data_IF_005993730679
#
_entry.id   IF_005993730679
#
_cell.length_a   1.000
_cell.length_b   1.000
_cell.length_c   1.000
_cell.angle_alpha   90.00
_cell.angle_beta   90.00
_cell.angle_gamma   90.00
#
_symmetry.space_group_name_H-M   'P 1'
#
loop_
_entity.id
_entity.type
_entity.pdbx_description
1 polymer ?
#
# COMPACT_ATOMS: atom_id res chain seq x y z
N UNK A 1 -51.20 -31.45 -15.61
CA UNK A 1 -51.31 -30.25 -15.52
C UNK A 1 -50.55 -30.18 -14.31
N UNK A 2 -49.57 -30.78 -13.63
CA UNK A 2 -49.13 -30.67 -12.20
C UNK A 2 -47.42 -30.08 -12.33
N UNK A 3 -46.69 -30.71 -12.77
CA UNK A 3 -45.05 -30.54 -13.02
C UNK A 3 -44.74 -29.49 -13.91
N UNK A 4 -45.17 -29.01 -14.75
CA UNK A 4 -44.89 -27.93 -15.47
C UNK A 4 -44.72 -26.28 -14.10
N UNK A 5 -45.63 -26.58 -13.32
CA UNK A 5 -45.68 -25.80 -12.49
C UNK A 5 -45.12 -25.65 -11.12
N UNK A 6 -43.86 -26.88 -11.11
CA UNK A 6 -42.81 -26.89 -9.93
C UNK A 6 -41.65 -25.87 -10.85
N UNK A 7 -41.53 -26.31 -11.54
CA UNK A 7 -40.40 -26.35 -12.61
C UNK A 7 -40.16 -24.55 -12.73
N UNK A 8 -41.30 -23.79 -12.61
CA UNK A 8 -41.59 -22.19 -11.99
C UNK A 8 -40.97 -21.41 -10.87
N UNK A 9 -41.44 -22.96 -9.88
CA UNK A 9 -40.90 -22.08 -8.33
C UNK A 9 -39.15 -22.88 -8.34
N UNK A 10 -38.99 -23.53 -9.31
CA UNK A 10 -37.11 -23.76 -9.08
C UNK A 10 -36.32 -22.23 -9.28
N UNK A 11 -37.29 -22.13 -10.77
CA UNK A 11 -36.83 -20.80 -11.54
C UNK A 11 -36.53 -19.18 -9.95
N UNK A 12 -36.50 -19.60 -9.21
CA UNK A 12 -35.82 -18.75 -8.49
C UNK A 12 -34.38 -18.86 -8.34
N UNK A 13 -33.67 -17.51 -9.37
CA UNK A 13 -32.42 -17.24 -9.52
C UNK A 13 -32.02 -17.32 -8.20
N UNK A 14 -30.90 -18.41 -8.42
CA UNK A 14 -29.73 -18.07 -7.69
C UNK A 14 -29.84 -16.89 -8.23
N UNK A 15 -29.42 -16.08 -7.38
CA UNK A 15 -29.09 -14.40 -8.04
C UNK A 15 -27.27 -14.81 -7.70
N UNK A 16 -26.22 -15.01 -8.08
CA UNK A 16 -25.08 -15.49 -7.97
C UNK A 16 -24.69 -14.30 -8.14
N UNK A 17 -23.56 -14.46 -7.16
CA UNK A 17 -23.49 -13.31 -6.84
C UNK A 17 -22.22 -12.47 -7.77
N UNK A 18 -22.62 -11.10 -8.13
CA UNK A 18 -22.25 -11.09 -9.75
C UNK A 18 -20.63 -10.30 -9.60
N UNK A 19 -20.12 -10.42 -7.96
CA UNK A 19 -18.89 -10.01 -7.96
C UNK A 19 -18.14 -11.03 -7.74
N UNK A 20 -17.39 -11.11 -8.74
CA UNK A 20 -16.13 -11.93 -8.93
C UNK A 20 -15.14 -12.36 -7.68
N UNK A 21 -14.47 -13.51 -7.46
CA UNK A 21 -13.73 -13.92 -6.32
C UNK A 21 -14.57 -13.78 -5.24
N UNK A 22 -16.28 -13.13 -5.20
CA UNK A 22 -16.82 -12.97 -3.72
C UNK A 22 -16.99 -14.33 -3.35
N UNK A 23 -16.95 -15.10 -2.14
CA UNK A 23 -17.68 -15.91 -1.67
C UNK A 23 -18.92 -15.58 -1.17
N UNK A 24 -19.36 -14.49 -0.41
CA UNK A 24 -20.92 -14.04 0.03
C UNK A 24 -21.01 -12.32 -0.49
N UNK A 25 -22.13 -12.50 -1.48
CA UNK A 25 -22.47 -11.06 -1.46
C UNK A 25 -23.15 -10.41 -0.12
N UNK A 26 -23.24 -9.29 -0.36
CA UNK A 26 -23.83 -8.20 0.83
C UNK A 26 -25.30 -8.58 0.68
N UNK A 27 -26.39 -8.78 1.88
CA UNK A 27 -27.63 -8.81 1.74
C UNK A 27 -28.41 -7.90 0.98
N UNK A 28 -29.49 -8.16 0.07
CA UNK A 28 -29.98 -7.26 -0.87
C UNK A 28 -28.87 -6.35 -2.00
N UNK A 29 -28.19 -6.94 -2.33
CA UNK A 29 -27.06 -6.16 -3.58
C UNK A 29 -27.02 -7.67 -4.01
N UNK A 30 -26.37 -7.79 -5.28
CA UNK A 30 -25.05 -8.80 -6.04
C UNK A 30 -24.37 -7.88 -7.02
N UNK A 31 -23.85 -6.47 -6.44
CA UNK A 31 -22.78 -6.11 -6.87
C UNK A 31 -22.09 -5.25 -5.57
N UNK A 32 -21.78 -5.99 -4.52
CA UNK A 32 -21.00 -5.86 -3.26
C UNK A 32 -20.62 -7.02 -2.79
N UNK A 33 -19.86 -7.27 -2.23
CA UNK A 33 -18.85 -8.84 -1.63
C UNK A 33 -18.88 -8.14 -0.16
N UNK A 34 -19.17 -9.11 0.61
CA UNK A 34 -19.06 -9.33 2.28
C UNK A 34 -17.54 -9.73 2.67
N UNK A 35 -17.75 -11.27 2.05
CA UNK A 35 -16.31 -11.72 2.26
C UNK A 35 -15.86 -12.50 1.02
N UNK A 36 -14.56 -12.09 0.52
CA UNK A 36 -13.95 -12.69 -0.55
C UNK A 36 -13.55 -14.11 -0.48
N UNK A 37 -13.17 -14.60 -1.42
CA UNK A 37 -12.29 -16.07 -1.39
C UNK A 37 -10.63 -15.38 -0.89
N UNK A 38 -10.38 -16.71 -0.51
CA UNK A 38 -8.74 -16.95 0.12
C UNK A 38 -7.64 -16.39 -0.98
N UNK A 39 -7.09 -15.45 -0.61
CA UNK A 39 -5.67 -14.37 -1.86
C UNK A 39 -6.65 -13.24 -2.06
N UNK A 40 -8.24 -12.90 -1.37
CA UNK A 40 -8.46 -11.69 -1.92
C UNK A 40 -8.70 -11.01 -0.56
N UNK A 41 -9.21 -9.39 -0.52
CA UNK A 41 -9.62 -8.53 0.11
C UNK A 41 -10.80 -7.84 -0.40
N UNK A 42 -11.30 -7.35 0.86
CA UNK A 42 -12.74 -6.64 0.35
C UNK A 42 -12.39 -5.13 -0.28
N UNK A 43 -12.61 -4.30 -1.09
CA UNK A 43 -11.90 -3.02 -1.34
C UNK A 43 -13.52 -1.99 -1.09
N UNK A 44 -13.22 -0.89 -1.11
CA UNK A 44 -14.19 0.23 -0.47
C UNK A 44 -14.77 0.56 -1.13
N UNK A 45 -14.96 0.06 -2.59
CA UNK A 45 -16.19 -0.08 -3.57
C UNK A 45 -17.13 -1.17 -2.96
N UNK A 46 -16.91 -2.29 -2.28
CA UNK A 46 -16.93 -3.63 -2.00
C UNK A 46 -16.87 -4.81 -3.22
N UNK A 47 -16.13 -4.29 -3.67
CA UNK A 47 -15.56 -5.79 -4.68
C UNK A 47 -14.39 -6.62 -4.15
N UNK A 48 -13.53 -7.49 -4.51
CA UNK A 48 -12.84 -8.79 -4.24
C UNK A 48 -11.56 -8.21 -5.13
N UNK A 49 -10.34 -7.28 -4.76
CA UNK A 49 -8.93 -7.30 -5.27
C UNK A 49 -8.62 -8.36 -4.38
N UNK A 50 -7.49 -8.66 -5.44
CA UNK A 50 -6.23 -9.63 -5.50
C UNK A 50 -5.17 -8.87 -4.69
N UNK A 51 -4.96 -9.76 -3.50
CA UNK A 51 -3.46 -9.25 -2.64
C UNK A 51 -2.44 -9.37 -3.57
N UNK A 52 -1.96 -10.39 -4.11
CA UNK A 52 -0.99 -10.72 -5.06
C UNK A 52 -0.70 -9.54 -5.65
N UNK A 53 -1.15 -8.54 -5.94
CA UNK A 53 -1.00 -7.13 -6.36
C UNK A 53 0.09 -6.20 -5.66
N UNK A 54 -0.18 -6.64 -4.54
CA UNK A 54 0.69 -5.54 -3.74
C UNK A 54 1.39 -6.00 -3.21
N UNK A 55 2.88 -5.96 -3.81
CA UNK A 55 4.06 -6.23 -3.14
C UNK A 55 4.24 -5.87 -2.26
N UNK A 56 4.86 -6.87 -0.76
CA UNK A 56 5.48 -6.39 0.05
C UNK A 56 4.45 -5.99 1.36
N UNK A 57 2.94 -6.47 1.49
CA UNK A 57 2.10 -6.06 2.53
C UNK A 57 1.75 -6.67 3.00
N UNK A 58 1.93 -6.69 4.20
CA UNK A 58 1.41 -7.59 5.36
C UNK A 58 0.01 -7.98 6.15
N UNK A 59 -0.38 -6.98 5.76
CA UNK A 59 -2.38 -6.76 6.27
C UNK A 59 -2.84 -5.67 5.32
N UNK A 60 -4.39 -5.81 4.92
CA UNK A 60 -4.68 -5.73 3.54
C UNK A 60 -6.14 -4.48 4.03
N UNK A 61 -6.17 -3.24 3.99
CA UNK A 61 -7.25 -2.55 4.06
C UNK A 61 -8.61 -2.44 2.95
N UNK A 62 -8.51 -1.72 2.99
CA UNK A 62 -10.14 -1.57 2.01
C UNK A 62 -9.72 -1.09 0.80
N UNK A 63 -8.69 -0.17 0.81
CA UNK A 63 -8.00 0.68 -0.02
C UNK A 63 -6.63 -0.24 -1.20
N UNK A 64 -5.97 -0.60 -0.03
CA UNK A 64 -4.61 -1.73 -0.25
C UNK A 64 -4.26 -2.10 1.01
N UNK A 65 -2.96 -1.92 0.97
CA UNK A 65 -2.14 -2.29 2.24
C UNK A 65 -2.06 -1.21 3.45
N UNK A 66 -2.98 -1.69 4.67
CA UNK A 66 -2.86 -1.06 5.93
C UNK A 66 -1.11 -1.52 6.58
N UNK A 67 -0.63 -2.63 6.43
CA UNK A 67 0.91 -2.34 7.07
C UNK A 67 1.60 -3.36 5.92
N UNK A 68 2.76 -2.69 6.28
CA UNK A 68 3.61 -2.99 5.43
C UNK A 68 4.86 -4.63 5.96
N UNK A 69 5.82 -5.47 5.47
CA UNK A 69 6.16 -6.09 5.92
C UNK A 69 7.53 -5.44 6.47
N UNK A 70 8.56 -6.03 6.86
CA UNK A 70 10.23 -5.19 7.61
C UNK A 70 10.75 -5.15 5.82
N UNK A 71 11.38 -3.48 6.18
CA UNK A 71 12.33 -3.74 4.77
C UNK A 71 11.39 -2.89 3.29
N UNK A 72 10.01 -2.57 3.82
CA UNK A 72 9.16 -2.09 3.10
C UNK A 72 8.84 -0.86 3.77
N UNK A 73 8.19 0.36 3.13
CA UNK A 73 7.87 1.67 3.44
C UNK A 73 6.46 1.45 3.17
N UNK A 74 5.22 2.20 3.61
CA UNK A 74 4.11 2.44 3.36
C UNK A 74 4.18 3.82 3.08
N UNK A 75 4.10 3.76 1.83
CA UNK A 75 3.93 5.17 0.92
C UNK A 75 1.99 5.43 0.67
N UNK A 76 1.92 6.76 0.13
CA UNK A 76 0.21 7.71 0.24
C UNK A 76 -0.68 6.91 -0.39
N UNK A 77 -0.54 6.19 -1.16
CA UNK A 77 -0.93 4.95 -1.92
C UNK A 77 -1.82 3.70 -1.76
N UNK A 78 -1.74 3.41 -0.05
CA UNK A 78 -1.84 1.75 -0.03
C UNK A 78 -1.16 0.99 -0.54
N UNK A 79 0.48 1.37 -1.04
CA UNK A 79 1.27 0.31 -1.44
C UNK A 79 2.59 0.61 -0.64
N UNK A 80 3.32 -0.68 -1.19
CA UNK A 80 5.00 -0.96 0.40
C UNK A 80 5.72 -0.93 -1.19
N UNK A 81 6.63 -0.12 -0.90
CA UNK A 81 7.42 0.19 -1.56
C UNK A 81 9.43 -0.54 -0.96
N UNK A 82 10.01 -1.41 -1.30
CA UNK A 82 11.25 -1.93 -0.59
C UNK A 82 12.01 -0.37 -0.34
N UNK A 83 12.61 -0.40 1.11
CA UNK A 83 13.43 0.59 1.93
C UNK A 83 14.20 1.04 1.28
N UNK A 84 14.86 0.70 0.10
CA UNK A 84 16.19 0.70 -0.15
C UNK A 84 15.84 1.49 -1.44
N UNK A 85 14.74 1.13 -2.21
CA UNK A 85 13.88 2.19 -3.30
C UNK A 85 13.59 3.17 -2.52
N UNK A 86 13.19 3.46 -1.77
CA UNK A 86 12.83 4.54 -0.69
C UNK A 86 13.22 5.36 -0.52
N UNK A 87 14.61 5.35 0.43
CA UNK A 87 15.53 5.54 1.04
C UNK A 87 17.01 6.07 -0.02
N UNK A 88 16.56 6.95 -0.30
CA UNK A 88 18.42 7.22 -1.71
C UNK A 88 19.51 7.09 -0.59
N UNK A 89 20.80 6.85 -1.30
CA UNK A 89 21.73 6.87 -0.15
C UNK A 89 21.62 5.94 0.85
N UNK A 90 20.67 5.52 1.07
CA UNK A 90 20.79 4.16 2.57
C UNK A 90 21.42 2.69 2.56
N UNK A 91 21.89 2.09 3.14
CA UNK A 91 23.00 1.32 3.46
C UNK A 91 21.68 0.44 3.84
N UNK A 92 21.44 0.57 5.56
CA UNK A 92 20.32 -0.40 5.94
C UNK A 92 19.23 0.43 6.06
N UNK A 93 17.79 0.11 6.54
CA UNK A 93 16.40 0.58 6.72
C UNK A 93 15.83 -0.32 6.94
N UNK A 94 14.68 0.31 8.08
CA UNK A 94 13.25 -0.23 8.21
C UNK A 94 11.92 0.35 7.72
N UNK A 95 11.04 0.51 8.08
CA UNK A 95 9.78 0.61 7.52
C UNK A 95 9.56 2.41 7.94
N UNK A 96 10.41 2.94 8.46
CA UNK A 96 10.30 4.00 8.90
C UNK A 96 11.22 5.00 9.05
N UNK A 97 12.43 4.72 8.93
CA UNK A 97 13.87 4.91 8.66
C UNK A 97 14.86 4.36 8.08
N UNK A 98 15.99 5.10 7.36
CA UNK A 98 17.57 4.55 7.18
C UNK A 98 18.72 4.68 8.73
N UNK A 99 19.07 3.73 8.78
CA UNK A 99 19.90 3.41 10.03
C UNK A 99 21.40 3.93 9.77
N UNK A 100 22.07 3.51 8.35
CA UNK A 100 23.37 4.13 7.52
C UNK A 100 22.96 4.66 6.23
N UNK A 101 23.92 5.88 6.12
CA UNK A 101 24.07 6.38 5.19
C UNK A 101 25.09 6.14 4.09
N UNK A 102 25.12 5.97 2.36
CA UNK A 102 26.94 5.95 1.99
C UNK A 102 27.68 7.47 2.27
N UNK A 103 28.86 6.71 1.63
CA UNK A 103 29.74 7.62 2.01
C UNK A 103 29.37 9.17 1.29
N UNK A 104 29.59 10.13 2.19
CA UNK A 104 29.28 11.64 1.64
C UNK A 104 28.19 11.94 1.96
N UNK A 105 26.92 10.79 2.54
CA UNK A 105 25.34 11.40 3.05
C UNK A 105 25.51 11.13 4.79
N UNK A 106 25.20 12.04 5.45
CA UNK A 106 24.56 12.16 6.70
C UNK A 106 23.07 11.77 7.13
N UNK A 107 22.94 11.08 8.08
CA UNK A 107 21.24 10.97 8.71
C UNK A 107 20.76 12.00 9.13
N UNK A 108 19.90 12.52 9.04
CA UNK A 108 18.92 13.58 8.93
C UNK A 108 17.73 13.19 9.47
N UNK A 109 16.94 14.69 10.03
CA UNK A 109 15.28 14.31 10.45
C UNK A 109 14.98 13.73 9.12
N UNK A 110 14.15 13.07 8.93
CA UNK A 110 13.06 12.95 7.94
C UNK A 110 11.87 14.66 7.50
N UNK A 111 11.92 15.11 6.58
CA UNK A 111 11.00 16.43 5.84
C UNK A 111 10.54 15.82 4.93
N UNK A 112 9.82 14.54 5.25
CA UNK A 112 8.70 14.14 4.34
C UNK A 112 7.03 14.16 4.46
N UNK A 113 6.59 13.98 2.93
CA UNK A 113 5.14 13.96 3.18
C UNK A 113 4.42 12.87 3.49
N UNK A 114 5.15 11.66 3.53
CA UNK A 114 5.36 10.70 3.76
C UNK A 114 5.06 10.29 5.81
N UNK A 115 3.89 10.07 6.26
CA UNK A 115 3.75 9.92 8.10
C UNK A 115 4.60 8.41 8.00
N UNK A 116 4.99 8.89 9.40
CA UNK A 116 5.78 8.03 9.97
C UNK A 116 7.45 7.39 9.71
N UNK A 117 7.77 8.27 8.58
CA UNK A 117 9.48 8.21 8.57
C UNK A 117 10.22 9.74 9.24
N UNK A 118 11.12 8.84 9.81
CA UNK A 118 11.71 9.37 10.97
C UNK A 118 13.30 9.73 10.54
N UNK A 119 13.95 9.27 10.19
CA UNK A 119 15.02 9.33 9.59
C UNK A 119 15.54 9.29 7.96
N UNK A 120 16.33 10.01 7.28
CA UNK A 120 16.67 10.20 5.90
C UNK A 120 18.52 10.21 5.71
N UNK A 121 18.76 10.30 4.64
CA UNK A 121 20.01 10.61 4.53
C UNK A 121 20.10 11.90 3.38
N UNK A 122 20.84 12.64 3.84
CA UNK A 122 20.72 13.84 2.64
C UNK A 122 22.71 14.33 2.93
N UNK A 123 22.83 14.84 1.62
CA UNK A 123 24.36 15.38 1.55
C UNK A 123 24.98 15.86 2.59
N UNK A 124 26.04 15.05 2.73
CA UNK A 124 27.06 15.98 3.77
C UNK A 124 27.59 17.32 3.60
N UNK A 125 26.66 18.33 3.74
CA UNK A 125 26.62 19.93 3.25
C UNK A 125 28.04 20.55 4.07
N UNK A 126 29.20 20.27 3.54
CA UNK A 126 30.82 20.44 4.65
C UNK A 126 30.55 22.11 4.60
N UNK A 127 30.23 22.71 5.87
CA UNK A 127 30.29 24.04 6.12
C UNK A 127 31.52 24.86 5.43
N UNK A 128 32.19 23.93 5.31
CA UNK A 128 33.19 25.08 4.14
C UNK A 128 32.62 25.20 2.86
N UNK A 129 31.87 24.60 2.05
CA UNK A 129 30.87 24.50 1.01
C UNK A 129 29.95 25.73 1.36
N UNK A 130 29.46 25.30 2.21
CA UNK A 130 27.95 26.48 2.60
C UNK A 130 28.42 27.75 2.67
N UNK A 131 29.91 27.83 3.50
CA UNK A 131 30.58 29.20 3.73
C UNK A 131 31.23 30.16 2.25
N UNK A 132 31.77 29.44 1.56
CA UNK A 132 32.17 29.74 0.11
C UNK A 132 30.98 30.13 -0.85
N UNK A 133 29.81 29.00 -0.88
CA UNK A 133 28.53 29.33 -1.88
C UNK A 133 28.08 31.17 -1.07
N UNK A 134 28.23 30.63 0.35
CA UNK A 134 27.56 32.34 0.36
C UNK A 134 28.26 33.58 0.10
N UNK A 135 29.63 33.29 0.17
CA UNK A 135 30.85 34.29 -0.06
C UNK A 135 30.63 34.43 -1.32
N UNK A 136 30.64 33.30 -2.76
CA UNK A 136 30.24 33.70 -3.82
C UNK A 136 29.13 34.44 -4.25
N UNK A 137 27.85 34.76 -3.36
CA UNK A 137 26.49 35.25 -3.69
C UNK A 137 26.50 36.47 -3.55
N UNK A 138 27.89 36.68 -2.30
CA UNK A 138 28.09 38.66 -1.83
C UNK A 138 29.46 38.98 -2.79
N UNK A 139 30.22 38.35 -3.39
CA UNK A 139 30.94 39.17 -4.16
C UNK A 139 30.29 39.35 -5.64
#
# INVERSE_FOLDING_TARGET
>A
MKLEVIILLIAITFAQCGVSNCMRCVNGTDSKCEECNNGYFISQTGLCVEKSRFIGCKTFGSIGCDQCIEGYVKVSNFVCMECHSFFTNCNECTSTECKTCDNGYDLKDANTEVPGITKVCASSMSFIVAVLMVIFILL
#
